data_IF_953555443584
#
_entry.id   IF_953555443584
#
_cell.length_a   1.000
_cell.length_b   1.000
_cell.length_c   1.000
_cell.angle_alpha   90.00
_cell.angle_beta   90.00
_cell.angle_gamma   90.00
#
_symmetry.space_group_name_H-M   'P 1'
#
loop_
_entity.id
_entity.type
_entity.pdbx_description
1 polymer ?
#
# COMPACT_ATOMS: atom_id res chain seq x y z
N UNK A 1 -10.49 34.53 4.74
CA UNK A 1 -10.99 33.11 4.83
C UNK A 1 -9.72 31.96 4.15
N UNK A 2 -9.36 31.00 4.67
CA UNK A 2 -8.42 30.03 3.93
C UNK A 2 -9.36 28.80 2.99
N UNK A 3 -8.80 29.03 2.02
CA UNK A 3 -9.38 28.14 0.68
C UNK A 3 -8.99 26.89 0.61
N UNK A 4 -9.64 26.25 1.09
CA UNK A 4 -9.71 24.51 1.52
C UNK A 4 -9.34 23.79 -0.02
N UNK A 5 -7.71 23.39 0.20
CA UNK A 5 -7.43 22.56 -1.36
C UNK A 5 -7.81 21.35 -0.99
N UNK A 6 -8.68 21.19 -2.20
CA UNK A 6 -9.09 19.73 -2.27
C UNK A 6 -8.11 19.01 -3.55
N UNK A 7 -8.11 17.96 -2.83
CA UNK A 7 -6.81 16.73 -3.45
C UNK A 7 -7.93 15.51 -3.88
N UNK A 8 -7.78 15.52 -5.09
CA UNK A 8 -8.34 14.29 -6.24
C UNK A 8 -7.08 12.81 -6.45
N UNK A 9 -7.56 12.33 -5.95
CA UNK A 9 -6.96 10.72 -6.25
C UNK A 9 -7.44 9.87 -7.44
N UNK A 10 -6.56 9.47 -8.41
CA UNK A 10 -6.99 8.88 -9.45
C UNK A 10 -7.57 7.38 -9.20
N UNK A 11 -8.63 7.03 -10.10
CA UNK A 11 -9.57 6.38 -9.89
C UNK A 11 -8.21 4.44 -9.34
N UNK A 12 -7.26 4.11 -10.38
CA UNK A 12 -6.11 3.53 -9.87
C UNK A 12 -5.63 3.78 -8.49
N UNK A 13 -5.76 5.32 -8.22
CA UNK A 13 -5.27 5.45 -6.79
C UNK A 13 -6.35 4.90 -5.68
N UNK A 14 -7.32 5.47 -5.81
CA UNK A 14 -8.70 4.73 -4.99
C UNK A 14 -8.62 3.32 -4.92
N UNK A 15 -8.28 2.61 -6.20
CA UNK A 15 -8.53 0.79 -6.26
C UNK A 15 -7.14 0.28 -5.17
N UNK A 16 -5.68 0.89 -5.77
CA UNK A 16 -4.93 0.94 -4.63
C UNK A 16 -5.27 1.10 -3.32
N UNK A 17 -5.39 2.16 -2.47
CA UNK A 17 -5.45 2.25 -1.10
C UNK A 17 -6.80 1.28 -0.91
N UNK A 18 -7.57 0.86 -1.54
CA UNK A 18 -8.78 0.20 -1.08
C UNK A 18 -7.87 -1.45 -0.23
N UNK A 19 -7.29 -1.75 -1.62
CA UNK A 19 -6.38 -2.81 -1.31
C UNK A 19 -5.48 -3.22 -0.52
N UNK A 20 -4.84 -1.85 0.39
CA UNK A 20 -3.54 -1.94 0.86
C UNK A 20 -3.85 -1.41 2.08
N UNK A 21 -4.94 -0.53 2.58
CA UNK A 21 -5.26 -0.16 3.82
C UNK A 21 -5.79 -0.79 4.69
N UNK A 22 -6.00 -2.39 4.09
CA UNK A 22 -6.12 -3.43 4.98
C UNK A 22 -4.93 -3.34 6.38
N UNK A 23 -5.28 -3.18 7.45
CA UNK A 23 -4.75 -2.88 8.82
C UNK A 23 -3.57 -3.98 8.57
N UNK A 24 -3.50 -4.84 8.64
CA UNK A 24 -2.79 -6.26 8.89
C UNK A 24 -1.51 -5.76 7.73
N UNK A 25 -2.02 -5.38 6.07
CA UNK A 25 -1.20 -5.43 5.14
C UNK A 25 -0.34 -3.81 5.13
N UNK A 26 -1.08 -3.06 5.64
CA UNK A 26 -0.30 -1.39 5.78
C UNK A 26 0.78 -1.45 6.95
N UNK A 27 0.55 -1.79 7.97
CA UNK A 27 1.76 -1.94 9.23
C UNK A 27 2.65 -3.27 8.94
N UNK A 28 2.79 -4.05 7.85
CA UNK A 28 3.84 -4.90 7.47
C UNK A 28 4.62 -3.90 6.64
N UNK A 29 3.80 -3.18 5.59
CA UNK A 29 4.55 -2.09 4.79
C UNK A 29 5.59 -1.26 5.26
N UNK A 30 4.72 -0.76 5.99
CA UNK A 30 5.35 0.13 7.42
C UNK A 30 6.38 -0.01 7.79
N UNK A 31 6.33 -1.01 8.41
CA UNK A 31 8.25 -1.98 8.91
C UNK A 31 8.78 -2.47 7.95
N UNK A 32 8.60 -2.60 6.82
CA UNK A 32 9.66 -2.81 5.75
C UNK A 32 10.20 -1.72 4.85
N UNK A 33 9.35 -0.60 4.64
CA UNK A 33 9.82 0.38 4.60
C UNK A 33 10.90 1.31 5.56
N UNK A 34 10.41 1.54 6.49
CA UNK A 34 11.58 1.59 8.00
C UNK A 34 12.84 1.22 7.91
N UNK A 35 12.39 -0.55 7.72
CA UNK A 35 14.49 -1.07 7.49
C UNK A 35 14.98 -0.60 6.59
N UNK A 36 14.11 -0.09 5.60
CA UNK A 36 14.86 0.75 4.01
C UNK A 36 15.75 1.61 4.68
N UNK A 37 15.26 2.89 6.02
CA UNK A 37 16.10 4.42 6.19
C UNK A 37 15.08 5.35 5.26
N UNK A 38 14.23 5.12 4.27
CA UNK A 38 13.67 5.61 3.66
C UNK A 38 13.24 5.16 2.16
N UNK A 39 12.21 4.93 1.58
CA UNK A 39 11.57 4.65 0.18
C UNK A 39 10.66 5.84 -0.47
N UNK A 40 11.14 5.51 -2.02
CA UNK A 40 10.63 6.66 -2.80
C UNK A 40 9.02 5.80 -3.04
N UNK A 41 8.00 6.32 -3.50
CA UNK A 41 6.61 6.06 -3.57
C UNK A 41 6.51 5.24 -4.26
N UNK A 42 7.39 4.77 -5.15
CA UNK A 42 7.40 3.35 -6.51
C UNK A 42 7.91 2.67 -5.68
N UNK A 43 8.92 2.39 -4.61
CA UNK A 43 9.28 1.48 -3.71
C UNK A 43 8.52 1.24 -2.34
N UNK A 44 7.91 2.04 -1.58
CA UNK A 44 6.40 1.64 -1.12
C UNK A 44 5.44 1.23 -1.69
N UNK A 45 5.15 1.26 -3.42
CA UNK A 45 3.94 0.55 -3.93
C UNK A 45 4.40 -0.81 -3.87
N UNK A 46 5.48 -0.96 -4.46
CA UNK A 46 6.09 -2.64 -4.68
C UNK A 46 6.35 -3.20 -3.41
N UNK A 47 6.72 -2.67 -2.08
CA UNK A 47 6.79 -3.06 -1.12
C UNK A 47 5.29 -3.63 -0.50
N UNK A 48 4.25 -2.76 -0.51
CA UNK A 48 3.02 -2.32 -0.49
C UNK A 48 2.42 -4.04 -1.41
N UNK A 49 2.71 -4.09 -2.88
CA UNK A 49 2.41 -5.35 -3.15
C UNK A 49 2.91 -6.95 -2.88
N UNK A 50 4.04 -6.47 -2.77
CA UNK A 50 4.35 -7.97 -2.08
C UNK A 50 4.14 -8.58 -0.87
N UNK A 51 3.42 -7.10 -0.03
CA UNK A 51 2.85 -7.89 1.50
C UNK A 51 1.64 -8.68 0.93
N UNK A 52 0.71 -7.64 0.13
CA UNK A 52 -0.63 -7.99 0.06
C UNK A 52 -0.84 -9.27 -1.03
N UNK A 53 0.59 -10.06 -1.89
CA UNK A 53 0.53 -11.13 -2.49
C UNK A 53 0.97 -12.32 -1.43
N UNK A 54 1.78 -12.22 -0.38
CA UNK A 54 2.48 -12.85 0.44
C UNK A 54 0.59 -13.31 1.26
N UNK A 55 -0.12 -12.46 1.78
CA UNK A 55 -1.00 -12.36 2.60
C UNK A 55 -2.29 -13.49 1.94
N UNK A 56 -2.41 -12.92 0.22
CA UNK A 56 -3.23 -13.33 -0.27
C UNK A 56 -2.82 -14.86 -1.04
N UNK A 57 -1.84 -15.21 -1.33
CA UNK A 57 -1.11 -16.87 -1.03
C UNK A 57 -1.51 -17.25 0.06
N UNK A 58 -1.09 -16.78 1.40
CA UNK A 58 -1.40 -17.73 2.56
C UNK A 58 -3.09 -17.91 2.74
N UNK A 59 -3.43 -16.62 2.19
CA UNK A 59 -5.02 -17.26 2.26
C UNK A 59 -6.03 -17.99 1.38
N UNK A 60 -5.56 -17.77 0.37
CA UNK A 60 -6.53 -18.75 -0.99
C UNK A 60 -5.37 -20.20 -1.69
N UNK A 61 -4.03 -20.09 -1.18
CA UNK A 61 -2.98 -20.79 -1.44
C UNK A 61 -3.00 -20.97 -2.96
N UNK A 62 -3.20 -19.91 -3.94
CA UNK A 62 -2.97 -19.50 -5.61
C UNK A 62 -1.70 -18.38 -5.22
N UNK A 63 -0.95 -18.63 -6.39
CA UNK A 63 0.58 -17.63 -6.52
C UNK A 63 -0.09 -16.65 -7.01
N UNK A 64 0.47 -15.47 -7.01
CA UNK A 64 0.02 -14.35 -7.80
C UNK A 64 1.36 -13.56 -8.48
#
# INVERSE_FOLDING_TARGET
MEEGRFFRITNAGHDYIATIRDEKVWAKTKELAGKAGGVTLEMLKTIAFGVFKAKAAELTGLEF
#
